data_IF_398811571288
#
_entry.id   IF_398811571288
#
_cell.length_a   1.000
_cell.length_b   1.000
_cell.length_c   1.000
_cell.angle_alpha   90.00
_cell.angle_beta   90.00
_cell.angle_gamma   90.00
#
_symmetry.space_group_name_H-M   'P 1'
#
loop_
_entity.id
_entity.type
_entity.pdbx_description
1 polymer ?
#
# COMPACT_ATOMS: atom_id res chain seq x y z
N UNK A 1 10.04 -7.43 -8.68
CA UNK A 1 10.77 -6.94 -8.17
C UNK A 1 11.51 -6.66 -6.72
N UNK A 2 12.49 -7.08 -6.20
CA UNK A 2 12.46 -7.08 -4.98
C UNK A 2 12.69 -5.52 -4.25
N UNK A 3 12.16 -5.42 -2.91
CA UNK A 3 12.99 -4.08 -1.75
C UNK A 3 14.48 -4.22 -1.78
N UNK A 4 15.10 -3.03 -2.18
CA UNK A 4 16.19 -2.96 -1.84
C UNK A 4 16.57 -1.62 -0.87
N UNK A 5 17.89 -1.56 -0.61
CA UNK A 5 18.65 -0.72 0.24
C UNK A 5 18.33 0.78 -0.36
N UNK A 6 18.47 0.88 -1.26
CA UNK A 6 18.68 2.15 -2.06
C UNK A 6 16.91 2.86 -2.36
N UNK A 7 15.75 1.96 -2.08
CA UNK A 7 14.58 2.43 -1.98
C UNK A 7 14.43 2.69 -0.59
N UNK A 8 14.97 2.01 0.80
CA UNK A 8 14.51 2.37 1.73
C UNK A 8 15.18 3.54 2.06
N UNK A 9 16.39 4.21 1.58
CA UNK A 9 17.68 5.32 1.86
C UNK A 9 16.44 6.55 1.15
N UNK A 10 15.64 6.28 0.05
CA UNK A 10 14.83 7.05 -0.59
C UNK A 10 13.57 7.75 0.39
N UNK A 11 12.99 6.12 0.66
CA UNK A 11 11.96 6.86 1.24
C UNK A 11 12.12 7.04 2.60
N UNK A 12 13.31 6.74 3.61
CA UNK A 12 13.27 7.47 4.52
C UNK A 12 14.25 9.00 4.81
N UNK A 13 14.08 9.50 3.63
CA UNK A 13 13.96 11.20 3.16
C UNK A 13 12.84 11.96 3.47
N UNK A 14 11.27 11.07 3.64
CA UNK A 14 10.39 11.75 3.80
C UNK A 14 9.49 11.31 4.64
N UNK A 15 10.23 10.06 5.52
CA UNK A 15 9.44 9.62 6.64
C UNK A 15 9.81 8.66 7.64
N UNK A 16 9.40 8.82 8.80
CA UNK A 16 10.64 8.31 10.03
C UNK A 16 10.33 6.50 9.88
N UNK A 17 11.23 5.59 10.47
CA UNK A 17 11.01 4.33 10.83
C UNK A 17 10.12 3.95 10.89
N UNK A 18 9.16 4.40 12.29
CA UNK A 18 7.57 4.09 12.44
C UNK A 18 6.62 4.48 11.45
N UNK A 19 6.59 5.45 10.68
CA UNK A 19 6.30 5.91 9.52
C UNK A 19 6.14 4.73 8.58
N UNK A 20 7.27 4.34 8.51
CA UNK A 20 7.26 3.62 7.29
C UNK A 20 6.79 1.89 7.56
N UNK A 21 6.93 1.60 9.05
CA UNK A 21 6.45 0.55 9.40
C UNK A 21 4.63 0.44 9.09
N UNK A 22 3.91 1.71 9.42
CA UNK A 22 2.64 2.12 9.08
C UNK A 22 2.72 2.18 7.27
N UNK A 23 3.21 2.84 7.11
CA UNK A 23 2.98 2.97 5.81
C UNK A 23 3.42 1.23 5.11
N UNK A 24 4.29 0.50 5.25
CA UNK A 24 4.06 -0.89 4.97
C UNK A 24 2.93 -1.74 5.31
N UNK A 25 2.53 -1.44 6.47
CA UNK A 25 1.00 -2.00 6.73
C UNK A 25 -0.34 -1.69 6.07
N UNK A 26 0.18 -0.72 5.57
CA UNK A 26 -1.29 0.10 4.58
C UNK A 26 -1.29 -0.93 3.92
N UNK A 27 -0.06 -0.50 3.08
CA UNK A 27 0.50 -1.15 1.52
C UNK A 27 -0.05 -2.51 1.31
N UNK A 28 0.15 -3.60 2.83
CA UNK A 28 -0.29 -4.89 3.11
C UNK A 28 -1.48 -5.19 3.17
N UNK A 29 -2.22 -4.31 3.79
CA UNK A 29 -3.16 -4.53 3.84
C UNK A 29 -4.23 -4.57 2.54
N UNK A 30 -3.62 -3.34 1.67
CA UNK A 30 -4.61 -2.17 0.51
C UNK A 30 -4.26 -3.72 -0.75
N UNK A 31 -3.02 -4.69 -0.23
CA UNK A 31 -2.86 -5.77 -0.91
C UNK A 31 -3.52 -7.21 -0.91
N UNK A 32 -3.78 -7.07 0.47
CA UNK A 32 -4.70 -8.29 1.00
C UNK A 32 -6.35 -8.03 0.03
N UNK A 33 -6.44 -6.48 0.62
CA UNK A 33 -7.89 -6.08 -0.11
C UNK A 33 -8.08 -6.13 -1.51
N UNK A 34 -7.14 -6.01 -2.49
CA UNK A 34 -6.78 -6.35 -3.62
C UNK A 34 -7.34 -8.02 -4.27
N UNK A 35 -7.23 -8.67 -3.46
CA UNK A 35 -7.22 -10.34 -3.92
C UNK A 35 -8.44 -10.73 -2.90
N UNK A 36 -9.07 -10.01 -1.50
CA UNK A 36 -10.02 -10.32 -1.13
C UNK A 36 -11.45 -10.15 -1.62
N UNK A 37 -11.42 -8.67 -1.79
CA UNK A 37 -12.43 -8.12 -2.93
C UNK A 37 -13.20 -8.73 -4.35
N UNK A 38 -11.88 -9.13 -4.67
CA UNK A 38 -11.94 -9.58 -6.36
C UNK A 38 -12.36 -10.92 -5.98
N UNK A 39 -12.24 -11.88 -5.56
CA UNK A 39 -12.66 -13.35 -5.09
C UNK A 39 -13.86 -13.37 -4.36
N UNK A 40 -14.39 -12.10 -4.27
CA UNK A 40 -15.79 -12.03 -3.44
C UNK A 40 -16.52 -11.55 -3.87
N UNK A 41 -15.91 -11.07 -5.73
CA UNK A 41 -16.78 -9.58 -6.35
C UNK A 41 -17.51 -8.63 -5.67
N UNK A 42 -16.76 -8.15 -4.30
CA UNK A 42 -17.00 -7.11 -3.47
C UNK A 42 -16.35 -5.71 -5.00
N UNK A 43 -16.85 -4.92 -5.12
CA UNK A 43 -17.00 -3.95 -6.38
C UNK A 43 -17.04 -2.36 -5.50
N UNK A 44 -16.52 -1.71 -6.44
CA UNK A 44 -16.32 -0.33 -5.66
C UNK A 44 -17.63 0.59 -5.52
N UNK A 45 -17.65 1.03 -4.52
CA UNK A 45 -18.98 2.21 -4.09
C UNK A 45 -19.10 3.54 -4.74
N UNK A 46 -18.12 3.61 -5.87
CA UNK A 46 -18.30 4.83 -6.57
C UNK A 46 -17.74 6.34 -6.23
N UNK A 47 -17.35 6.20 -4.64
CA UNK A 47 -16.91 7.32 -3.84
C UNK A 47 -14.70 8.25 -4.12
N UNK A 48 -14.36 6.91 -4.51
CA UNK A 48 -13.29 7.45 -5.03
C UNK A 48 -13.61 7.56 -6.96
N UNK A 49 -13.38 8.96 -7.92
CA UNK A 49 -13.56 8.92 -9.03
C UNK A 49 -12.29 9.15 -9.28
N UNK A 50 -11.50 8.66 -10.10
CA UNK A 50 -10.34 9.52 -11.09
C UNK A 50 -10.76 10.23 -12.06
N UNK A 51 -10.64 11.97 -11.47
CA UNK A 51 -10.73 12.49 -12.48
C UNK A 51 -9.70 12.53 -13.73
#
# INVERSE_FOLDING_TARGET
>A
RRVDDALFARVRTHFSEAQIVELTAAAALENFRSKFNVALGIEAQGFCMLK
#
